data_IF_094004411128
#
_entry.id   IF_094004411128
#
_cell.length_a   1.000
_cell.length_b   1.000
_cell.length_c   1.000
_cell.angle_alpha   90.00
_cell.angle_beta   90.00
_cell.angle_gamma   90.00
#
_symmetry.space_group_name_H-M   'P 1'
#
loop_
_entity.id
_entity.type
_entity.pdbx_description
1 polymer ?
#
# COMPACT_ATOMS: atom_id res chain seq x y z
N UNK A 1 -19.07 9.38 -5.98
CA UNK A 1 -17.69 9.01 -5.21
C UNK A 1 -17.29 8.81 -3.90
N UNK A 2 -16.72 7.72 -4.02
CA UNK A 2 -16.50 7.17 -2.54
C UNK A 2 -15.69 8.02 -1.69
N UNK A 3 -15.92 7.92 -0.49
CA UNK A 3 -15.18 8.81 0.78
C UNK A 3 -13.26 9.26 0.48
N UNK A 4 -13.63 8.12 -0.45
CA UNK A 4 -11.41 7.49 -0.80
C UNK A 4 -11.19 8.37 -1.54
N UNK A 5 -11.68 8.10 -3.00
CA UNK A 5 -11.23 8.96 -3.96
C UNK A 5 -12.09 10.01 -4.25
N UNK A 6 -11.73 11.13 -3.56
CA UNK A 6 -12.14 12.47 -4.10
C UNK A 6 -11.00 13.46 -4.46
N UNK A 7 -10.69 14.75 -4.96
CA UNK A 7 -9.92 15.21 -4.78
C UNK A 7 -8.90 15.76 -3.84
N UNK A 8 -7.53 15.60 -3.69
CA UNK A 8 -6.64 16.26 -2.74
C UNK A 8 -6.37 14.60 -1.59
N UNK A 9 -7.31 13.34 -2.09
CA UNK A 9 -7.16 12.52 -1.17
C UNK A 9 -5.71 11.81 -1.56
N UNK A 10 -5.00 11.45 -0.25
CA UNK A 10 -3.76 10.14 -0.68
C UNK A 10 -4.10 9.17 -0.87
N UNK A 11 -3.35 8.00 -1.50
CA UNK A 11 -3.79 6.84 -1.77
C UNK A 11 -2.50 5.97 -2.19
N UNK A 12 -2.46 5.13 -1.45
CA UNK A 12 -1.20 3.79 -1.80
C UNK A 12 -1.50 2.82 -2.91
N UNK A 13 -1.72 3.25 -3.95
CA UNK A 13 -2.14 1.87 -4.78
C UNK A 13 -0.99 0.63 -4.86
N UNK A 14 -1.61 -0.69 -4.37
CA UNK A 14 -1.29 -2.06 -4.77
C UNK A 14 -1.43 -3.21 -5.66
N UNK A 15 -1.12 -3.53 -6.27
CA UNK A 15 -1.61 -5.03 -7.13
C UNK A 15 -1.51 -6.11 -5.78
N UNK A 16 -2.39 -6.66 -6.09
CA UNK A 16 -1.83 -8.22 -4.74
C UNK A 16 -2.23 -9.20 -5.24
N UNK A 17 -1.92 -10.15 -5.00
CA UNK A 17 -2.07 -11.64 -5.48
C UNK A 17 -2.24 -12.58 -4.12
N UNK A 18 -2.31 -14.04 -4.72
CA UNK A 18 -1.89 -15.27 -3.99
C UNK A 18 -0.30 -14.91 -3.31
N UNK A 19 0.11 -14.84 -2.11
CA UNK A 19 1.17 -14.82 -1.05
C UNK A 19 1.16 -15.89 -0.34
N UNK A 20 2.38 -16.63 -0.42
CA UNK A 20 2.69 -17.64 0.73
C UNK A 20 1.78 -18.60 0.65
N UNK A 21 1.15 -18.91 -0.34
CA UNK A 21 0.42 -20.28 -0.50
C UNK A 21 -1.34 -20.08 -0.13
N UNK A 22 -1.12 -18.58 0.53
CA UNK A 22 -2.94 -18.40 1.19
C UNK A 22 -3.40 -17.63 0.05
N UNK A 23 -4.90 -17.76 0.01
CA UNK A 23 -5.50 -17.07 -0.89
C UNK A 23 -6.03 -16.02 -0.73
N UNK A 24 -6.28 -14.90 -1.42
CA UNK A 24 -7.06 -13.99 -0.42
C UNK A 24 -7.98 -13.65 0.38
N UNK A 25 -8.81 -14.57 0.83
CA UNK A 25 -9.62 -14.94 1.00
C UNK A 25 -8.85 -14.64 3.04
N UNK A 26 -7.89 -16.02 3.04
CA UNK A 26 -7.57 -16.68 4.19
C UNK A 26 -6.29 -15.10 4.79
N UNK A 27 -5.79 -14.71 3.71
CA UNK A 27 -5.02 -13.43 3.48
C UNK A 27 -5.88 -12.52 4.66
N UNK A 28 -7.12 -11.57 4.49
CA UNK A 28 -7.75 -11.00 4.75
C UNK A 28 -8.06 -11.57 6.40
N UNK A 29 -8.42 -12.79 6.63
CA UNK A 29 -9.04 -13.14 7.49
C UNK A 29 -7.69 -13.51 8.57
N UNK A 30 -6.99 -13.53 8.00
CA UNK A 30 -5.53 -13.66 9.31
C UNK A 30 -5.28 -11.52 9.21
N UNK A 31 -5.31 -11.28 8.56
CA UNK A 31 -4.95 -9.64 8.73
C UNK A 31 -6.12 -9.40 9.28
N UNK A 32 -7.43 -9.34 9.49
CA UNK A 32 -8.22 -9.35 10.38
C UNK A 32 -8.29 -9.82 11.91
N UNK A 33 -7.69 -10.67 11.82
CA UNK A 33 -7.46 -11.21 13.61
C UNK A 33 -5.84 -10.76 13.76
N UNK A 34 -4.91 -10.19 13.28
CA UNK A 34 -3.71 -9.22 13.52
C UNK A 34 -4.36 -8.01 14.13
N UNK A 35 -5.28 -7.75 13.43
CA UNK A 35 -6.35 -6.12 13.88
C UNK A 35 -6.30 -6.08 14.80
N UNK A 36 -7.40 -7.23 14.97
CA UNK A 36 -8.51 -7.50 16.66
C UNK A 36 -7.53 -7.82 17.36
N UNK A 37 -6.28 -8.56 17.65
CA UNK A 37 -5.22 -8.93 18.37
C UNK A 37 -4.97 -7.89 18.94
N UNK A 38 -3.71 -7.34 18.13
CA UNK A 38 -2.66 -6.44 18.39
C UNK A 38 -3.01 -4.85 18.25
N UNK A 39 -4.28 -4.72 17.17
CA UNK A 39 -5.05 -3.45 17.59
C UNK A 39 -4.39 -2.91 15.93
N UNK A 40 -3.47 -3.77 14.81
CA UNK A 40 -3.03 -3.10 13.53
C UNK A 40 -2.62 -4.35 13.04
N UNK A 41 -2.29 -4.50 11.60
CA UNK A 41 -1.12 -5.32 11.05
C UNK A 41 -0.62 -4.39 10.03
N UNK A 42 0.81 -5.61 9.57
CA UNK A 42 1.63 -5.29 8.65
C UNK A 42 1.50 -5.83 7.53
N UNK A 43 0.98 -5.18 6.16
CA UNK A 43 0.96 -5.44 5.37
C UNK A 43 2.93 -5.24 4.60
N UNK A 44 2.99 -6.65 4.48
CA UNK A 44 4.06 -6.99 4.08
C UNK A 44 4.68 -6.99 2.20
N UNK A 45 5.23 -6.17 2.19
CA UNK A 45 6.00 -6.05 0.60
C UNK A 45 7.52 -5.81 0.42
N UNK A 46 7.73 -6.00 -1.15
CA UNK A 46 9.41 -6.14 -1.49
C UNK A 46 9.36 -4.62 -2.52
N UNK A 47 10.54 -4.61 -3.02
CA UNK A 47 11.39 -3.70 -3.94
C UNK A 47 10.86 -1.90 -4.00
N UNK A 48 11.30 -1.11 -4.96
CA UNK A 48 12.28 -0.27 -4.51
C UNK A 48 10.85 0.94 -5.02
N UNK A 49 9.98 1.09 -5.90
CA UNK A 49 9.02 2.04 -5.86
C UNK A 49 7.94 2.59 -4.54
N UNK A 50 8.18 1.44 -3.33
CA UNK A 50 7.86 2.79 -2.33
C UNK A 50 8.48 2.63 -1.36
N UNK A 51 9.95 3.14 -1.44
CA UNK A 51 10.41 2.88 0.18
C UNK A 51 10.27 3.26 1.15
N UNK A 52 10.19 2.54 2.44
CA UNK A 52 9.96 3.27 3.45
C UNK A 52 9.88 4.95 4.26
N UNK A 53 11.67 5.13 3.72
CA UNK A 53 12.27 6.45 4.23
C UNK A 53 11.91 7.40 3.10
N UNK A 54 11.77 7.18 1.85
CA UNK A 54 12.05 7.99 1.06
C UNK A 54 10.71 8.49 -0.26
N UNK A 55 9.89 7.24 -0.12
CA UNK A 55 8.49 7.37 -0.42
C UNK A 55 7.36 7.85 0.32
N UNK A 56 7.09 6.62 0.48
CA UNK A 56 5.71 6.24 2.12
C UNK A 56 6.10 7.12 3.09
N UNK A 57 6.71 7.48 3.65
CA UNK A 57 6.97 8.11 5.31
C UNK A 57 6.87 9.68 5.02
N UNK A 58 7.76 10.31 4.09
CA UNK A 58 7.03 11.60 3.78
C UNK A 58 5.94 11.75 2.76
N UNK A 59 5.47 10.40 1.70
CA UNK A 59 3.96 11.02 1.72
C UNK A 59 3.28 11.22 2.40
N UNK A 60 3.05 10.29 3.77
CA UNK A 60 2.22 9.93 4.40
C UNK A 60 2.55 11.35 5.71
N UNK A 61 3.42 11.54 5.96
CA UNK A 61 3.72 12.89 6.63
C UNK A 61 3.04 14.17 6.28
N UNK A 62 3.46 14.42 4.62
CA UNK A 62 2.69 15.86 4.15
C UNK A 62 0.99 15.60 3.90
N UNK A 63 0.37 14.72 3.70
CA UNK A 63 -0.98 14.09 3.97
C UNK A 63 -1.68 14.58 5.73
N UNK A 64 -0.54 13.70 6.61
CA UNK A 64 -1.17 14.00 7.88
C UNK A 64 -0.84 15.60 7.95
N UNK A 65 -0.49 16.24 7.66
CA UNK A 65 -0.10 17.88 8.08
C UNK A 65 -1.05 18.60 7.75
N UNK A 66 -2.13 18.08 6.61
CA UNK A 66 -3.19 18.40 6.06
C UNK A 66 -4.55 17.99 7.15
N UNK A 67 -4.43 17.16 7.71
CA UNK A 67 -5.11 16.06 8.53
C UNK A 67 -6.02 15.55 7.68
N UNK A 68 -5.43 14.90 6.48
CA UNK A 68 -5.76 13.37 5.78
C UNK A 68 -5.27 12.54 5.82
N UNK A 69 -6.16 11.19 5.85
CA UNK A 69 -5.94 10.13 5.86
C UNK A 69 -5.19 9.49 4.68
N UNK A 70 -4.80 8.46 4.79
CA UNK A 70 -4.08 7.84 3.73
C UNK A 70 -4.91 6.47 3.29
N UNK A 71 -5.11 5.97 2.17
CA UNK A 71 -5.47 4.71 1.63
C UNK A 71 -5.25 3.52 1.00
N UNK A 72 -4.73 2.76 1.73
CA UNK A 72 -4.01 1.64 0.94
C UNK A 72 -5.08 0.99 0.13
N UNK A 73 -4.94 1.27 -1.43
CA UNK A 73 -6.40 0.71 -1.90
C UNK A 73 -5.49 -0.56 -3.04
N UNK A 74 -6.35 -2.00 -3.41
CA UNK A 74 -5.54 -2.69 -3.70
C UNK A 74 -6.23 -3.73 -4.80
N UNK A 75 -5.82 -3.53 -6.10
CA UNK A 75 -6.19 -4.14 -7.08
C UNK A 75 -6.09 -6.02 -7.28
N UNK A 76 -6.71 -6.46 -6.37
CA UNK A 76 -6.70 -8.48 -6.47
C UNK A 76 -6.37 -9.02 -8.32
N UNK A 77 -5.10 -9.57 -8.09
CA UNK A 77 -4.80 -10.08 -9.56
C UNK A 77 -4.24 -11.46 -8.91
N UNK A 78 -4.53 -12.44 -9.96
CA UNK A 78 -3.65 -13.73 -10.28
C UNK A 78 -2.48 -14.07 -10.66
N UNK A 79 -1.40 -13.20 -9.80
CA UNK A 79 0.04 -13.55 -9.57
C UNK A 79 0.48 -14.45 -8.38
N UNK A 80 1.24 -15.19 -8.99
CA UNK A 80 2.28 -15.54 -8.13
C UNK A 80 3.80 -15.38 -7.44
N UNK A 81 3.30 -14.80 -6.50
CA UNK A 81 4.38 -13.84 -6.21
C UNK A 81 4.58 -14.93 -4.60
N UNK A 82 6.12 -16.00 -5.26
CA UNK A 82 6.49 -16.90 -4.02
C UNK A 82 7.62 -16.19 -3.44
N UNK A 83 7.34 -15.55 -2.26
CA UNK A 83 8.56 -15.53 -0.99
C UNK A 83 8.91 -16.55 0.00
N UNK A 84 9.68 -16.66 0.80
CA UNK A 84 10.37 -17.48 1.94
C UNK A 84 8.85 -17.46 2.85
N UNK A 85 8.33 -18.46 3.51
CA UNK A 85 7.80 -18.69 4.65
C UNK A 85 7.87 -17.79 5.48
N UNK A 86 8.80 -17.39 5.87
CA UNK A 86 9.64 -17.05 7.17
C UNK A 86 9.09 -15.68 7.57
N UNK A 87 8.68 -15.79 9.04
CA UNK A 87 7.96 -14.44 9.52
C UNK A 87 9.15 -13.80 10.20
N UNK A 88 9.48 -12.29 10.05
CA UNK A 88 9.68 -11.38 10.17
C UNK A 88 9.68 -11.48 11.49
N UNK A 89 11.14 -10.92 12.30
CA UNK A 89 10.78 -10.93 13.94
C UNK A 89 10.64 -9.71 14.58
N UNK A 90 11.51 -8.56 13.39
CA UNK A 90 11.80 -7.29 13.95
C UNK A 90 11.54 -6.33 13.01
N UNK A 91 11.21 -4.91 13.51
CA UNK A 91 10.90 -4.12 12.58
C UNK A 91 11.40 -2.50 13.09
N UNK A 92 11.57 -1.38 12.14
CA UNK A 92 12.20 -0.55 12.42
C UNK A 92 11.48 0.92 11.39
N UNK A 93 11.34 1.95 11.81
CA UNK A 93 11.10 3.10 10.75
C UNK A 93 12.14 4.08 10.48
N UNK A 94 13.61 3.73 10.81
CA UNK A 94 14.41 4.60 10.13
C UNK A 94 16.12 3.80 9.54
N UNK A 95 15.64 2.27 10.45
CA UNK A 95 16.34 1.29 9.81
C UNK A 95 17.84 0.96 10.49
N UNK A 96 17.75 1.91 11.65
CA UNK A 96 18.52 1.68 12.67
C UNK A 96 18.06 1.06 14.54
N UNK A 97 16.96 1.55 14.80
CA UNK A 97 16.60 1.57 15.85
C UNK A 97 15.47 0.38 15.90
N UNK A 98 15.62 -0.66 16.11
CA UNK A 98 14.86 -2.11 16.35
C UNK A 98 13.84 -2.56 17.03
N UNK A 99 12.70 -2.66 16.40
CA UNK A 99 11.31 -3.30 17.93
C UNK A 99 10.95 -4.66 17.47
N UNK A 100 10.75 -5.39 18.09
CA UNK A 100 9.92 -6.88 18.31
C UNK A 100 8.78 -6.86 17.49
N UNK A 101 8.37 -7.25 16.29
CA UNK A 101 7.27 -7.27 15.84
C UNK A 101 6.04 -8.21 16.90
N UNK A 102 5.11 -7.99 17.16
CA UNK A 102 4.13 -8.42 18.27
C UNK A 102 3.75 -9.78 17.63
N UNK A 103 4.02 -10.90 18.36
CA UNK A 103 3.50 -12.74 18.34
C UNK A 103 2.25 -12.52 17.24
N UNK A 104 1.73 -11.86 17.65
CA UNK A 104 0.13 -12.01 16.85
C UNK A 104 -0.05 -11.27 15.37
N UNK A 105 1.54 -10.45 15.12
CA UNK A 105 1.56 -10.39 13.92
C UNK A 105 2.37 -11.32 13.02
N UNK A 106 1.79 -11.92 11.43
CA UNK A 106 2.33 -12.40 10.88
C UNK A 106 2.99 -11.73 9.28
N UNK A 107 4.32 -11.10 8.97
CA UNK A 107 4.68 -10.76 8.35
C UNK A 107 5.69 -11.33 7.45
N UNK A 108 5.17 -12.56 6.36
CA UNK A 108 6.07 -13.14 5.69
C UNK A 108 7.13 -12.64 4.37
N UNK A 109 8.50 -13.11 5.14
CA UNK A 109 8.92 -12.83 3.12
C UNK A 109 8.90 -11.71 2.29
N UNK A 110 9.23 -10.92 3.28
CA UNK A 110 9.20 -9.38 2.92
C UNK A 110 10.22 -8.57 3.65
N UNK A 111 10.74 -7.15 2.71
CA UNK A 111 11.46 -6.59 3.39
C UNK A 111 11.17 -5.68 4.27
N UNK A 112 9.94 -4.67 3.85
CA UNK A 112 9.45 -3.59 4.12
C UNK A 112 7.73 -4.24 4.64
N UNK A 113 6.60 -3.16 5.29
CA UNK A 113 5.74 -3.38 5.50
C UNK A 113 4.87 -2.01 5.90
N UNK A 114 3.73 -1.96 5.45
CA UNK A 114 2.69 -1.10 5.71
C UNK A 114 2.20 -1.64 6.80
N UNK A 115 2.08 0.06 7.98
CA UNK A 115 1.23 -0.46 8.94
C UNK A 115 -0.01 0.04 8.74
N UNK A 116 -1.14 -1.34 8.76
CA UNK A 116 -2.75 -0.93 8.34
C UNK A 116 -3.25 -0.91 10.10
N UNK A 117 -4.35 -0.14 9.66
CA UNK A 117 -5.30 -0.56 11.15
C UNK A 117 -6.72 -0.92 11.08
N UNK A 118 -6.84 -1.27 9.57
CA UNK A 118 -8.27 -1.59 9.38
C UNK A 118 -8.24 -2.81 7.83
N UNK A 119 -9.04 -3.43 7.58
CA UNK A 119 -8.98 -3.99 6.28
C UNK A 119 -10.57 -4.31 5.75
N UNK A 120 -10.89 -3.85 5.07
CA UNK A 120 -12.28 -4.32 4.05
C UNK A 120 -12.35 -4.54 2.71
N UNK A 121 -13.11 -5.58 2.59
CA UNK A 121 -13.44 -5.61 1.07
C UNK A 121 -14.11 -4.32 0.42
N UNK A 122 -14.41 -4.48 -1.08
CA UNK A 122 -15.00 -3.41 -1.40
C UNK A 122 -14.82 -3.58 -3.19
N UNK A 123 -15.93 -2.46 -3.76
CA UNK A 123 -15.93 -2.86 -5.21
C UNK A 123 -15.94 -1.63 -5.98
N UNK A 124 -15.12 -0.97 -6.82
CA UNK A 124 -15.13 0.24 -7.28
C UNK A 124 -13.87 0.35 -8.05
N UNK A 125 -13.92 1.27 -9.24
CA UNK A 125 -13.11 2.04 -9.79
C UNK A 125 -11.95 3.07 -9.30
N UNK A 126 -10.57 2.72 -9.51
CA UNK A 126 -9.99 3.71 -9.36
C UNK A 126 -9.28 4.19 -10.82
N UNK A 127 -9.53 5.80 -11.18
CA UNK A 127 -9.16 6.18 -12.34
C UNK A 127 -8.04 6.70 -12.62
N UNK A 128 -6.71 6.15 -13.11
CA UNK A 128 -5.48 6.70 -12.84
C UNK A 128 -4.95 7.79 -13.50
N UNK A 129 -5.92 8.52 -14.33
CA UNK A 129 -5.44 9.46 -15.15
C UNK A 129 -5.91 10.71 -14.54
N UNK A 130 -7.01 10.54 -13.03
CA UNK A 130 -7.55 11.23 -12.09
C UNK A 130 -6.42 11.16 -10.95
N UNK A 131 -5.34 10.93 -11.27
CA UNK A 131 -4.06 10.96 -9.92
C UNK A 131 -2.36 11.28 -10.66
N UNK A 132 -1.76 11.58 -9.65
CA UNK A 132 -0.61 11.96 -10.16
C UNK A 132 0.68 11.51 -8.90
N UNK A 133 1.85 11.26 -8.92
CA UNK A 133 2.88 10.83 -7.99
C UNK A 133 3.37 12.30 -7.15
N UNK A 134 3.20 11.88 -6.24
CA UNK A 134 3.40 13.63 -5.49
C UNK A 134 4.44 13.39 -4.83
N UNK A 135 5.30 12.61 -5.03
CA UNK A 135 6.45 12.14 -4.07
C UNK A 135 7.68 11.34 -5.17
N UNK A 136 9.12 11.57 -4.71
CA UNK A 136 10.28 10.81 -5.02
C UNK A 136 10.46 11.47 -6.33
N UNK A 137 11.56 10.46 -7.27
CA UNK A 137 11.91 11.06 -8.57
C UNK A 137 10.88 10.99 -9.87
N UNK A 138 9.44 10.31 -9.67
CA UNK A 138 8.79 10.80 -10.90
C UNK A 138 7.56 11.39 -10.36
N UNK A 139 7.65 12.58 -9.37
CA UNK A 139 7.11 13.37 -9.33
C UNK A 139 6.78 14.16 -10.25
N UNK A 140 4.64 14.48 -10.26
CA UNK A 140 4.31 15.17 -11.30
C UNK A 140 3.95 14.29 -12.46
N UNK A 141 3.87 12.61 -12.21
CA UNK A 141 3.68 12.10 -13.26
C UNK A 141 2.80 11.49 -12.97
N UNK A 142 1.67 11.32 -14.26
CA UNK A 142 0.35 10.36 -14.17
C UNK A 142 0.18 9.05 -13.79
N UNK A 143 -0.69 9.12 -12.81
CA UNK A 143 -0.70 7.86 -12.53
C UNK A 143 -0.90 6.75 -13.21
N UNK A 144 -1.60 6.70 -14.24
CA UNK A 144 -2.03 6.03 -15.44
C UNK A 144 -0.45 5.51 -16.32
N UNK A 145 0.35 6.65 -16.49
CA UNK A 145 1.65 6.52 -16.85
C UNK A 145 2.94 5.86 -16.48
N UNK A 146 2.55 5.99 -15.01
CA UNK A 146 3.67 5.34 -13.28
C UNK A 146 3.28 3.95 -13.17
N UNK A 147 1.56 4.00 -13.19
CA UNK A 147 1.21 2.46 -12.96
C UNK A 147 1.04 1.51 -14.84
N UNK A 148 2.16 1.04 -15.60
CA UNK A 148 2.49 0.60 -16.13
C UNK A 148 3.44 -0.22 -16.40
N UNK A 149 3.20 -1.37 -17.12
CA UNK A 149 3.62 -2.72 -16.80
C UNK A 149 4.44 -3.34 -15.79
N UNK A 150 5.56 -3.35 -15.26
CA UNK A 150 5.62 -4.09 -14.08
C UNK A 150 5.58 -3.11 -12.58
N UNK A 151 4.93 -1.80 -12.83
CA UNK A 151 5.08 -0.99 -11.09
C UNK A 151 3.36 -1.81 -10.70
N UNK A 152 3.88 -2.34 -9.61
CA UNK A 152 3.31 -2.83 -8.80
C UNK A 152 2.23 -1.98 -7.53
N UNK A 153 3.33 -1.04 -7.03
CA UNK A 153 2.52 -0.36 -6.33
C UNK A 153 3.07 1.57 -6.73
N UNK A 154 2.12 2.22 -5.91
CA UNK A 154 2.45 4.17 -6.19
C UNK A 154 1.82 4.45 -4.68
N UNK A 155 2.75 5.49 -4.32
CA UNK A 155 1.70 6.85 -3.87
C UNK A 155 1.12 8.12 -4.41
N UNK A 156 0.38 7.93 -4.33
CA UNK A 156 -0.74 9.11 -4.95
C UNK A 156 -1.73 9.83 -4.59
N UNK A 157 -1.84 11.24 -4.85
CA UNK A 157 -2.83 12.11 -4.91
C UNK A 157 -3.55 12.30 -5.84
N UNK A 158 -5.22 12.16 -5.37
CA UNK A 158 -6.16 11.87 -6.30
C UNK A 158 -6.38 13.77 -6.78
N UNK A 159 -6.57 13.70 -8.08
CA UNK A 159 -6.44 15.48 -8.85
C UNK A 159 -8.33 15.74 -8.74
N UNK A 160 -8.55 17.20 -9.13
CA UNK A 160 -9.87 17.60 -8.92
C UNK A 160 -10.32 16.78 -10.26
N UNK A 161 -9.33 17.03 -12.09
CA UNK A 161 -9.79 16.91 -13.09
C UNK A 161 -8.68 15.25 -13.38
N UNK A 162 -9.40 14.76 -14.49
CA UNK A 162 -8.24 13.99 -15.46
C UNK A 162 -7.29 14.40 -16.03
N UNK A 163 -6.45 14.03 -16.33
CA UNK A 163 -5.25 14.28 -16.92
C UNK A 163 -5.51 14.26 -18.87
N UNK A 164 -5.12 15.45 -19.40
CA UNK A 164 -5.54 15.43 -20.65
C UNK A 164 -4.33 14.64 -21.56
N UNK A 165 -5.05 13.39 -21.40
CA UNK A 165 -3.94 12.31 -22.42
C UNK A 165 -4.18 12.48 -23.72
N UNK A 166 -3.80 12.03 -25.13
CA UNK A 166 -4.07 12.89 -26.05
C UNK A 166 -4.62 10.99 -26.65
N UNK A 167 -5.62 10.86 -26.99
CA UNK A 167 -6.17 9.83 -27.55
C UNK A 167 -6.21 8.47 -27.14
N UNK A 168 -5.84 8.34 -25.73
CA UNK A 168 -5.61 7.26 -24.83
C UNK A 168 -7.22 6.94 -24.35
N UNK A 169 -7.90 5.32 -23.98
CA UNK A 169 -8.94 5.43 -23.35
C UNK A 169 -8.61 5.45 -21.78
N UNK A 170 -9.46 6.07 -21.10
CA UNK A 170 -9.51 5.96 -19.29
C UNK A 170 -8.12 5.03 -18.81
N UNK A 171 -7.43 5.04 -18.13
CA UNK A 171 -6.65 3.41 -17.81
C UNK A 171 -7.61 3.47 -15.79
N UNK A 172 -8.89 2.68 -15.73
CA UNK A 172 -8.93 2.55 -14.65
C UNK A 172 -8.95 0.96 -13.85
N UNK A 173 -8.93 0.98 -13.11
CA UNK A 173 -8.44 -0.37 -12.11
C UNK A 173 -9.45 -0.84 -10.78
N UNK A 174 -9.76 -1.87 -11.22
CA UNK A 174 -10.66 -2.69 -10.17
C UNK A 174 -9.89 -2.31 -8.49
N UNK A 175 -10.90 -1.99 -7.48
CA UNK A 175 -10.22 -2.69 -6.49
C UNK A 175 -10.77 -3.30 -5.28
N UNK A 176 -10.50 -3.95 -4.79
CA UNK A 176 -11.06 -5.40 -4.74
C UNK A 176 -11.22 -5.26 -2.49
N UNK A 177 -9.71 -4.33 -2.04
CA UNK A 177 -9.85 -4.24 -1.05
C UNK A 177 -9.39 -2.86 -0.43
N UNK A 178 -9.35 -2.40 0.52
CA UNK A 178 -9.44 -1.13 1.29
C UNK A 178 -8.46 -1.27 2.47
N UNK A 179 -7.42 -0.68 3.16
CA UNK A 179 -7.20 -0.69 4.44
C UNK A 179 -6.82 1.03 4.74
N UNK A 180 -6.74 1.66 6.15
CA UNK A 180 -6.22 3.29 6.43
C UNK A 180 -5.13 2.97 6.76
N UNK A 181 -3.73 3.34 6.12
CA UNK A 181 -2.61 3.51 6.86
C UNK A 181 -2.60 4.23 8.31
N UNK A 182 -1.53 3.82 9.42
CA UNK A 182 -1.69 4.26 10.95
C UNK A 182 -0.34 5.12 10.54
N UNK A 183 0.37 5.67 11.40
CA UNK A 183 1.66 5.53 11.93
C UNK A 183 2.32 4.30 12.06
N UNK A 184 3.64 3.82 12.00
CA UNK A 184 4.49 4.69 10.95
C UNK A 184 4.16 4.54 9.53
N UNK A 185 3.00 3.99 9.17
CA UNK A 185 2.66 4.36 7.56
C UNK A 185 3.48 2.78 7.15
N UNK A 186 4.81 2.81 7.45
CA UNK A 186 5.65 2.37 6.48
C UNK A 186 7.02 1.51 7.49
N UNK A 187 7.49 0.57 7.44
CA UNK A 187 8.57 -0.17 8.32
C UNK A 187 9.42 -0.48 7.51
N UNK A 188 10.92 -0.91 7.79
CA UNK A 188 11.44 -1.71 7.47
C UNK A 188 11.66 -2.71 8.15
N UNK A 189 11.78 -4.43 8.20
CA UNK A 189 11.45 -5.64 8.35
C UNK A 189 12.92 -6.07 8.53
N UNK A 190 13.07 -6.97 9.40
CA UNK A 190 14.03 -7.91 9.81
C UNK A 190 14.46 -8.99 10.13
N UNK A 191 15.46 -10.04 10.03
CA UNK A 191 15.62 -11.74 11.12
C UNK A 191 14.28 -12.55 11.07
N UNK A 192 14.37 -13.34 11.39
CA UNK A 192 13.58 -14.08 11.00
C UNK A 192 12.89 -14.99 12.54
N UNK A 193 11.85 -15.40 12.85
CA UNK A 193 10.77 -16.42 13.86
C UNK A 193 10.26 -17.59 13.18
#
# INVERSE_FOLDING_TARGET
MNEIIRPGAGILFMKIGTHANEGLDEIIQRKSREIKDAGYAMWGYGGNTCHPSSMVQPFAQAFKEQGKPIHLVMEPMNSKHFAEPLAAAEYSTNNVDWSVIPSAINVLGSRYALVIQDLKRVDFLLPLDQTRVPVGPSNGKVGSKYISGRVDKACLEVLAEPARLNDQEPIQKRIGLVAELRPPYAVFLRNYR
#
